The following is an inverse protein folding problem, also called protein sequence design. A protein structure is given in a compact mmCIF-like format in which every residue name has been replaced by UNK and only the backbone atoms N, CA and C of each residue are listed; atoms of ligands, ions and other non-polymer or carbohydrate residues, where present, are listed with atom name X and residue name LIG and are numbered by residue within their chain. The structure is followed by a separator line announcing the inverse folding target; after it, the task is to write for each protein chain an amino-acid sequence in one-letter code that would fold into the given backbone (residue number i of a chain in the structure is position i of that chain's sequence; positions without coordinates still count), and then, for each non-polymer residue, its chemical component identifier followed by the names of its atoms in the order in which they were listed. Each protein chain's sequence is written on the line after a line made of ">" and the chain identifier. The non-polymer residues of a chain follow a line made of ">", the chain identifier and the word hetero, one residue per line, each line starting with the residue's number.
data_IF_872859603068
#
_entry.id   IF_872859603068
#
_cell.length_a   1.000
_cell.length_b   1.000
_cell.length_c   1.000
_cell.angle_alpha   90.00
_cell.angle_beta   90.00
_cell.angle_gamma   90.00
#
_symmetry.space_group_name_H-M   'P 1'
#
loop_
_entity.id
_entity.type
_entity.pdbx_description
1 polymer ?
#
# COMPACT_ATOMS: atom_id res chain seq x y z
N UNK A 1 21.11 42.39 -10.24
CA UNK A 1 20.63 42.17 -9.63
C UNK A 1 19.14 40.49 -10.19
N UNK A 2 19.53 39.19 -10.13
CA UNK A 2 19.11 38.28 -10.46
C UNK A 2 18.51 37.07 -9.69
N UNK A 3 17.57 37.26 -8.57
CA UNK A 3 17.91 36.47 -7.70
C UNK A 3 17.64 34.97 -8.26
N UNK A 4 17.96 33.83 -7.66
CA UNK A 4 18.60 32.70 -7.96
C UNK A 4 16.66 31.66 -7.94
N UNK A 5 16.18 32.15 -9.27
CA UNK A 5 14.49 30.66 -9.11
C UNK A 5 14.99 29.93 -9.79
N UNK A 6 16.36 29.53 -9.97
CA UNK A 6 16.89 27.32 -10.29
C UNK A 6 16.50 26.85 -9.11
N UNK A 7 17.13 26.79 -7.90
CA UNK A 7 17.67 26.03 -7.30
C UNK A 7 16.10 25.56 -6.09
N UNK A 8 15.07 26.65 -6.00
CA UNK A 8 13.94 26.10 -4.97
C UNK A 8 12.72 25.43 -5.71
N UNK A 9 12.85 25.01 -6.92
CA UNK A 9 11.54 24.34 -7.63
C UNK A 9 11.66 22.57 -7.59
N UNK A 10 12.69 22.33 -7.57
CA UNK A 10 12.72 20.83 -7.26
C UNK A 10 12.72 19.92 -5.54
N UNK A 11 12.96 21.06 -4.94
CA UNK A 11 12.47 20.65 -3.43
C UNK A 11 11.57 21.12 -2.97
N UNK A 12 10.84 22.32 -3.74
CA UNK A 12 9.49 22.47 -3.53
C UNK A 12 8.24 21.75 -4.25
N UNK A 13 8.94 20.93 -5.24
CA UNK A 13 8.00 19.98 -6.04
C UNK A 13 8.12 18.06 -5.45
N UNK A 14 9.24 18.34 -4.90
CA UNK A 14 9.56 16.72 -3.72
C UNK A 14 8.86 17.31 -2.34
N UNK A 15 8.67 17.84 -1.78
CA UNK A 15 7.80 18.37 -0.86
C UNK A 15 6.24 18.20 -0.99
N UNK A 16 5.64 18.83 -2.12
CA UNK A 16 4.18 18.49 -2.89
C UNK A 16 4.09 17.11 -3.08
N UNK A 17 5.19 16.24 -3.41
CA UNK A 17 4.47 14.89 -4.07
C UNK A 17 4.74 14.24 -2.65
N UNK A 18 5.28 14.39 -1.96
CA UNK A 18 5.20 13.59 -0.18
C UNK A 18 4.17 13.18 0.31
N UNK A 19 3.96 15.00 0.17
CA UNK A 19 2.34 15.68 1.01
C UNK A 19 1.26 14.74 0.26
N UNK A 20 1.25 14.95 -0.94
CA UNK A 20 -0.05 14.38 -1.97
C UNK A 20 0.22 12.78 -1.71
N UNK A 21 0.88 12.22 -1.54
CA UNK A 21 1.45 10.79 -1.50
C UNK A 21 0.48 10.20 0.09
N UNK A 22 1.56 11.25 1.36
CA UNK A 22 0.46 11.27 2.22
C UNK A 22 -0.87 10.98 2.65
N UNK A 23 -1.31 11.71 1.80
CA UNK A 23 -2.88 12.05 1.27
C UNK A 23 -3.38 11.15 0.26
N UNK A 24 -2.87 11.25 -0.78
CA UNK A 24 -3.52 10.50 -2.01
C UNK A 24 -3.57 8.76 -1.39
N UNK A 25 -2.24 8.25 -1.40
CA UNK A 25 -2.30 7.23 -0.86
C UNK A 25 -3.19 6.52 0.20
N UNK A 26 -3.96 6.55 1.67
CA UNK A 26 -4.78 6.55 2.07
C UNK A 26 -6.24 6.72 2.22
N UNK A 27 -6.17 8.11 1.19
CA UNK A 27 -7.74 8.31 0.09
C UNK A 27 -7.78 7.10 -0.77
N UNK A 28 -7.00 7.12 -1.40
CA UNK A 28 -6.99 5.76 -2.63
C UNK A 28 -7.39 4.89 -2.05
N UNK A 29 -6.77 4.30 -0.82
CA UNK A 29 -7.14 2.73 -0.34
C UNK A 29 -8.34 2.81 0.24
N UNK A 30 -8.91 3.75 1.07
CA UNK A 30 -9.93 3.84 1.61
C UNK A 30 -11.35 3.86 0.50
N UNK A 31 -10.89 4.46 -0.43
CA UNK A 31 -12.21 4.64 -1.68
C UNK A 31 -12.13 3.24 -2.24
N UNK A 32 -10.93 2.62 -2.76
CA UNK A 32 -10.96 1.33 -3.21
C UNK A 32 -11.62 0.21 -2.41
N UNK A 33 -11.43 0.64 -1.00
CA UNK A 33 -12.00 -0.52 -0.10
C UNK A 33 -13.33 -0.32 0.45
N UNK A 34 -13.95 0.72 0.30
CA UNK A 34 -15.04 1.32 0.40
C UNK A 34 -15.91 0.50 0.44
N UNK A 35 -16.18 0.18 -0.36
CA UNK A 35 -17.16 -0.68 -0.43
C UNK A 35 -17.50 -2.17 -0.60
N UNK A 36 -16.07 -2.67 -0.44
CA UNK A 36 -15.90 -4.26 -0.89
C UNK A 36 -15.40 -4.67 0.74
N UNK A 37 -14.60 -3.70 2.32
CA UNK A 37 -14.37 -4.05 2.93
C UNK A 37 -14.38 -3.08 3.97
N UNK A 38 -14.34 -1.69 4.23
CA UNK A 38 -14.24 -1.04 5.10
C UNK A 38 -16.20 -0.81 6.12
N UNK A 39 -16.49 -0.44 4.62
CA UNK A 39 -18.10 0.03 4.87
C UNK A 39 -19.27 -1.11 4.20
N UNK A 40 -18.41 -2.22 3.99
CA UNK A 40 -19.29 -3.30 3.32
C UNK A 40 -20.89 -3.44 3.91
N UNK A 41 -20.94 -3.82 5.16
CA UNK A 41 -21.93 -3.85 5.78
C UNK A 41 -23.27 -2.77 5.34
N UNK A 42 -23.10 -1.79 4.69
CA UNK A 42 -23.70 -1.05 4.00
C UNK A 42 -24.30 -1.20 2.31
N UNK A 43 -23.86 -2.19 1.85
CA UNK A 43 -24.39 -2.92 0.59
C UNK A 43 -23.95 -4.04 0.77
N UNK A 44 -25.00 -4.33 -0.53
CA UNK A 44 -25.29 -5.72 -0.72
C UNK A 44 -23.50 -6.57 -2.03
N UNK A 45 -23.16 -6.48 -1.05
CA UNK A 45 -21.47 -7.03 -1.60
C UNK A 45 -21.33 -8.84 -0.75
N UNK A 46 -21.15 -9.35 -1.19
CA UNK A 46 -20.54 -10.91 -0.65
C UNK A 46 -19.64 -11.20 1.18
N UNK A 47 -19.73 -11.21 1.46
CA UNK A 47 -19.08 -11.52 2.82
C UNK A 47 -17.34 -11.61 3.04
N UNK A 48 -16.68 -10.88 3.48
CA UNK A 48 -14.99 -11.65 3.15
C UNK A 48 -15.03 -12.95 3.96
N UNK A 49 -13.83 -13.46 3.00
CA UNK A 49 -14.20 -15.06 2.97
C UNK A 49 -13.76 -15.54 3.76
N UNK A 50 -12.80 -15.51 4.65
CA UNK A 50 -12.67 -15.78 5.86
C UNK A 50 -11.53 -14.74 6.86
N UNK A 51 -11.13 -15.13 8.32
CA UNK A 51 -10.31 -14.80 9.11
C UNK A 51 -9.00 -13.96 8.53
N UNK A 52 -8.07 -14.79 7.65
CA UNK A 52 -7.27 -14.50 7.03
C UNK A 52 -7.26 -13.21 5.90
N UNK A 53 -8.34 -13.44 5.28
CA UNK A 53 -8.38 -11.76 4.39
C UNK A 53 -8.93 -11.11 5.81
N UNK A 54 -9.58 -10.91 6.77
CA UNK A 54 -9.47 -9.69 7.56
C UNK A 54 -8.52 -9.64 7.96
N UNK A 55 -7.30 -10.74 8.66
CA UNK A 55 -6.18 -10.33 9.62
C UNK A 55 -5.05 -9.63 8.42
N UNK A 56 -5.49 -9.93 6.86
CA UNK A 56 -5.15 -9.10 5.53
C UNK A 56 -5.09 -7.74 5.79
N UNK A 57 -6.33 -7.61 5.45
CA UNK A 57 -6.94 -5.96 5.55
C UNK A 57 -6.82 -5.26 6.51
N UNK A 58 -6.69 -5.64 8.02
CA UNK A 58 -6.15 -4.96 9.31
C UNK A 58 -4.38 -4.63 9.37
N UNK A 59 -3.91 -5.43 8.94
CA UNK A 59 -2.05 -5.11 8.58
C UNK A 59 -2.03 -4.14 7.80
N UNK A 60 -2.88 -4.48 6.56
CA UNK A 60 -2.38 -3.64 5.40
C UNK A 60 -3.39 -2.33 5.62
N UNK A 61 -4.08 -1.85 6.23
CA UNK A 61 -4.91 -0.80 7.02
C UNK A 61 -3.71 -0.44 7.87
N UNK A 62 -3.02 -0.87 8.80
CA UNK A 62 -1.93 -0.69 9.57
C UNK A 62 -0.72 -0.03 9.26
N UNK A 63 -0.43 -0.35 7.95
CA UNK A 63 0.76 0.14 7.27
C UNK A 63 0.42 0.86 6.27
N UNK A 64 -0.84 1.37 6.15
CA UNK A 64 -1.02 2.53 5.46
C UNK A 64 -1.19 4.00 6.38
N UNK A 65 -1.78 3.74 7.87
CA UNK A 65 -1.68 4.33 8.54
C UNK A 65 -0.31 4.79 9.56
N UNK A 66 0.42 3.55 9.69
CA UNK A 66 1.93 3.94 9.76
C UNK A 66 2.48 4.40 8.77
N UNK A 67 2.41 4.52 7.61
CA UNK A 67 3.20 5.64 6.60
C UNK A 67 2.69 6.70 6.81
N UNK A 68 2.11 7.34 6.96
CA UNK A 68 0.80 8.58 7.20
C UNK A 68 1.24 8.65 8.74
N UNK A 69 1.56 8.17 9.82
CA UNK A 69 2.55 8.19 11.29
C UNK A 69 3.55 8.70 10.65
N UNK A 70 4.53 7.94 10.25
CA UNK A 70 5.90 8.42 9.90
C UNK A 70 5.83 9.94 9.60
N UNK A 71 5.32 9.95 8.05
CA UNK A 71 5.17 11.24 7.32
C UNK A 71 5.09 12.56 8.18
N UNK A 72 3.79 12.08 9.14
CA UNK A 72 3.57 13.34 9.90
C UNK A 72 4.48 13.47 10.98
N UNK A 73 5.27 12.25 11.90
CA UNK A 73 6.44 12.63 12.66
C UNK A 73 7.80 13.34 11.78
N UNK A 74 8.13 13.39 10.82
CA UNK A 74 8.96 13.88 10.09
C UNK A 74 8.41 15.53 9.79
N UNK A 75 7.43 15.68 9.21
CA UNK A 75 7.11 16.99 9.16
C UNK A 75 6.75 17.72 10.48
N UNK A 76 6.47 17.10 11.87
CA UNK A 76 6.31 18.19 12.79
C UNK A 76 7.27 17.95 13.48
N UNK A 77 8.63 17.79 13.00
CA UNK A 77 10.36 17.57 13.31
C UNK A 77 10.28 16.75 14.65
N UNK A 78 9.57 15.46 14.72
CA UNK A 78 9.76 14.68 15.74
C UNK A 78 10.22 13.52 15.35
N UNK A 79 11.40 13.82 15.17
CA UNK A 79 12.65 12.64 14.57
C UNK A 79 12.81 11.64 15.25
N UNK A 80 13.06 11.83 16.64
CA UNK A 80 13.33 10.72 17.74
C UNK A 80 12.64 10.16 17.48
N UNK A 81 11.02 10.08 17.85
CA UNK A 81 9.66 8.98 17.70
C UNK A 81 10.19 8.32 16.34
N UNK A 82 9.98 9.10 15.11
CA UNK A 82 10.51 7.99 13.77
C UNK A 82 11.36 7.41 13.79
N UNK A 83 12.66 7.52 14.34
CA UNK A 83 13.61 6.44 14.72
C UNK A 83 13.08 5.63 15.82
N UNK A 84 12.90 6.08 16.50
CA UNK A 84 12.26 5.00 18.04
C UNK A 84 11.15 4.10 17.53
N UNK A 85 10.11 4.27 16.33
CA UNK A 85 9.24 3.44 16.45
C UNK A 85 9.21 2.67 14.47
N UNK A 86 9.95 3.26 14.31
CA UNK A 86 11.06 2.25 13.29
C UNK A 86 10.89 0.97 13.01
N UNK A 87 11.38 0.79 14.44
CA UNK A 87 11.50 -0.57 14.57
C UNK A 87 10.17 -1.48 14.56
N UNK A 88 9.18 -1.13 14.80
CA UNK A 88 7.81 -0.93 14.43
C UNK A 88 7.22 -1.58 13.31
N UNK A 89 7.74 -0.55 12.12
CA UNK A 89 7.94 -0.44 10.89
C UNK A 89 8.49 -1.86 10.42
N UNK A 90 9.36 -2.16 11.07
CA UNK A 90 9.93 -3.76 10.30
C UNK A 90 9.36 -5.11 10.66
N UNK A 91 8.85 -5.09 11.74
CA UNK A 91 7.66 -5.98 12.32
C UNK A 91 6.52 -5.83 11.41
N UNK A 92 6.03 -4.73 11.30
CA UNK A 92 4.53 -4.48 10.38
C UNK A 92 5.20 -5.08 9.02
N UNK A 93 6.00 -4.63 8.60
CA UNK A 93 6.49 -4.77 7.15
C UNK A 93 7.09 -6.39 6.93
N UNK A 94 7.30 -6.98 7.68
CA UNK A 94 7.33 -8.65 7.68
C UNK A 94 5.77 -9.35 8.18
N UNK A 95 5.11 -8.79 8.80
CA UNK A 95 3.48 -9.26 8.88
C UNK A 95 2.93 -9.38 7.54
N UNK A 96 2.90 -7.33 6.82
CA UNK A 96 2.72 -7.68 5.59
C UNK A 96 3.22 -8.42 4.10
N UNK A 97 4.14 -9.15 4.74
CA UNK A 97 4.49 -9.92 4.09
C UNK A 97 4.01 -11.34 3.60
N UNK A 98 4.20 -11.77 4.88
CA UNK A 98 3.53 -12.49 6.07
C UNK A 98 2.14 -13.33 5.17
N UNK A 99 1.32 -12.20 5.76
CA UNK A 99 0.03 -12.23 5.83
C UNK A 99 -0.59 -11.90 4.06
N UNK A 100 0.15 -11.14 3.48
CA UNK A 100 -0.18 -10.87 1.75
C UNK A 100 0.35 -12.58 1.37
N UNK A 101 1.19 -13.13 1.05
CA UNK A 101 1.43 -14.24 0.56
C UNK A 101 1.02 -15.42 0.86
N UNK A 102 0.75 -15.01 2.54
CA UNK A 102 -0.62 -16.75 2.95
C UNK A 102 -1.82 -16.40 2.53
N UNK A 103 -2.61 -14.80 1.82
CA UNK A 103 -3.94 -14.81 1.47
C UNK A 103 -3.88 -15.08 -0.20
N UNK A 104 -2.90 -15.14 -0.64
CA UNK A 104 -2.62 -14.82 -2.17
C UNK A 104 -2.69 -16.68 -2.51
N UNK A 105 -1.78 -17.09 -1.21
CA UNK A 105 -1.66 -18.87 -1.41
C UNK A 105 -3.18 -19.18 -1.44
N UNK A 106 -4.26 -18.53 -0.04
CA UNK A 106 -5.36 -19.14 0.13
C UNK A 106 -6.38 -18.86 -1.05
N UNK A 107 -6.20 -17.44 -1.35
CA UNK A 107 -7.24 -17.02 -2.57
C UNK A 107 -7.07 -17.61 -3.83
N UNK A 108 -6.00 -17.64 -4.08
CA UNK A 108 -5.35 -18.27 -5.70
C UNK A 108 -5.47 -19.74 -5.34
N UNK A 109 -4.43 -20.36 -4.89
CA UNK A 109 -3.96 -21.70 -4.86
C UNK A 109 -5.31 -22.42 -4.73
N UNK A 110 -5.73 -21.84 -3.08
CA UNK A 110 -6.77 -23.14 -2.55
C UNK A 110 -8.61 -22.40 -2.76
N UNK A 111 -8.55 -21.70 -2.84
CA UNK A 111 -10.29 -21.01 -3.26
C UNK A 111 -10.26 -20.91 -4.86
N UNK A 112 -9.02 -20.85 -5.54
CA UNK A 112 -9.16 -20.52 -6.99
C UNK A 112 -9.61 -19.61 -7.39
N UNK A 113 -9.60 -18.37 -6.55
CA UNK A 113 -10.72 -17.13 -6.60
C UNK A 113 -9.24 -16.05 -7.89
N UNK A 114 -10.05 -15.57 -8.65
CA UNK A 114 -9.38 -14.35 -9.26
C UNK A 114 -10.62 -13.39 -9.65
N UNK A 115 -10.07 -12.75 -11.00
CA UNK A 115 -11.22 -11.64 -11.69
C UNK A 115 -11.91 -12.46 -12.41
N UNK A 116 -12.91 -12.20 -12.83
CA UNK A 116 -13.63 -13.07 -13.97
C UNK A 116 -12.47 -13.10 -15.47
N UNK A 117 -12.64 -14.24 -15.92
CA UNK A 117 -12.21 -14.21 -16.67
C UNK A 117 -10.43 -14.95 -16.40
N UNK A 118 -9.79 -14.62 -15.49
CA UNK A 118 -8.29 -14.92 -15.03
C UNK A 118 -8.72 -16.35 -15.09
N UNK A 119 -7.15 -16.89 -15.46
CA UNK A 119 -6.95 -18.21 -14.30
C UNK A 119 -6.13 -17.71 -12.68
N UNK A 120 -6.49 -18.50 -11.79
CA UNK A 120 -6.46 -18.38 -10.54
C UNK A 120 -4.40 -18.34 -10.31
N UNK A 121 -4.41 -19.39 -10.93
CA UNK A 121 -2.78 -19.85 -11.11
C UNK A 121 -1.48 -19.14 -11.38
N UNK A 122 -2.28 -18.55 -12.56
CA UNK A 122 -1.72 -17.28 -13.27
C UNK A 122 -1.48 -15.83 -12.73
N UNK A 123 -3.08 -15.72 -12.50
CA UNK A 123 -3.05 -14.02 -11.23
C UNK A 123 -2.50 -14.25 -10.55
N UNK A 124 -2.20 -15.55 -9.13
CA UNK A 124 -1.09 -15.78 -8.08
C UNK A 124 0.14 -14.81 -8.68
N UNK A 125 0.59 -14.97 -9.61
CA UNK A 125 1.86 -14.35 -10.19
C UNK A 125 2.22 -12.98 -9.29
N UNK A 126 0.82 -12.36 -9.85
CA UNK A 126 0.73 -10.79 -8.94
C UNK A 126 1.33 -10.80 -7.74
N UNK A 127 0.62 -10.69 -6.43
CA UNK A 127 0.53 -10.64 -5.52
C UNK A 127 1.83 -11.37 -5.12
N UNK A 128 2.37 -12.05 -5.44
CA UNK A 128 3.35 -13.26 -5.28
C UNK A 128 4.85 -11.63 -5.87
N UNK A 129 4.60 -11.48 -6.83
CA UNK A 129 5.68 -10.01 -7.51
C UNK A 129 5.63 -8.52 -6.51
N UNK A 130 4.50 -8.32 -6.33
CA UNK A 130 4.15 -7.37 -5.23
C UNK A 130 4.76 -7.39 -3.78
N UNK A 131 4.93 -8.52 -3.39
CA UNK A 131 5.39 -8.90 -2.25
C UNK A 131 6.86 -8.71 -2.22
N UNK A 132 7.43 -9.44 -3.78
CA UNK A 132 8.91 -9.69 -3.66
C UNK A 132 9.37 -7.31 -4.05
N UNK A 133 8.60 -7.05 -4.77
CA UNK A 133 8.64 -5.61 -4.71
C UNK A 133 8.46 -4.75 -3.70
N UNK A 134 8.09 -5.18 -2.73
CA UNK A 134 7.38 -4.09 -1.20
C UNK A 134 8.85 -4.71 -0.66
N UNK A 135 9.68 -6.20 -0.63
CA UNK A 135 10.37 -6.60 0.74
C UNK A 135 11.80 -6.01 -0.16
N UNK A 136 11.85 -5.63 -1.47
CA UNK A 136 12.92 -5.21 -1.95
C UNK A 136 12.68 -3.98 -1.65
N UNK A 137 12.28 -3.30 -1.99
CA UNK A 137 11.82 -1.30 -1.75
C UNK A 137 12.36 -1.10 -0.70
N UNK A 138 11.38 -1.81 0.59
CA UNK A 138 11.38 -1.68 2.01
C UNK A 138 12.82 -2.01 2.76
N UNK A 139 13.78 -2.98 1.99
CA UNK A 139 15.22 -3.34 2.79
C UNK A 139 15.81 -2.14 1.97
N UNK A 140 15.85 -2.19 0.97
CA UNK A 140 16.34 -0.80 0.34
C UNK A 140 16.63 0.65 1.16
N UNK A 141 15.09 0.69 1.28
CA UNK A 141 14.52 2.02 2.31
C UNK A 141 15.36 1.75 3.70
N UNK A 142 15.47 0.98 4.34
CA UNK A 142 16.13 0.65 5.66
C UNK A 142 17.23 0.55 5.42
N UNK A 143 18.13 -0.17 4.49
CA UNK A 143 19.68 -0.20 4.35
C UNK A 143 20.15 1.63 4.08
N UNK A 144 19.35 2.25 3.44
CA UNK A 144 19.91 3.72 2.57
C UNK A 144 18.84 4.61 4.37
N UNK A 145 18.81 4.25 5.30
CA UNK A 145 18.26 4.77 6.33
C UNK A 145 19.10 6.15 6.76
N UNK A 146 20.52 6.11 6.43
CA UNK A 146 21.37 7.19 6.30
C UNK A 146 21.34 8.59 5.82
N UNK A 147 20.95 8.29 4.12
CA UNK A 147 20.44 9.05 3.60
C UNK A 147 19.18 9.50 3.03
N UNK A 148 18.83 10.72 3.98
CA UNK A 148 17.84 10.95 3.59
C UNK A 148 16.80 11.26 2.20
N UNK A 149 17.59 11.66 1.44
CA UNK A 149 16.60 11.05 -0.19
C UNK A 149 16.42 10.08 -0.50
N UNK A 150 16.99 9.21 -0.13
CA UNK A 150 17.15 7.54 -0.88
C UNK A 150 16.32 6.73 0.22
N UNK A 151 16.32 7.29 1.10
CA UNK A 151 15.41 6.62 2.34
C UNK A 151 13.68 7.32 1.88
N UNK A 152 13.54 8.16 2.10
CA UNK A 152 12.05 9.05 1.56
C UNK A 152 11.30 8.66 0.27
N UNK A 153 12.22 8.55 -0.68
CA UNK A 153 12.20 8.24 -1.65
C UNK A 153 11.52 6.43 -2.24
N UNK A 154 12.64 5.49 -1.73
CA UNK A 154 12.21 4.20 -1.33
C UNK A 154 10.89 3.68 -0.74
N UNK A 155 10.56 4.70 0.37
CA UNK A 155 9.75 4.64 1.18
C UNK A 155 8.50 5.19 0.38
N UNK A 156 8.22 5.90 -0.22
CA UNK A 156 7.28 6.60 -1.38
C UNK A 156 6.93 5.62 -2.22
N UNK A 157 8.14 4.57 -2.49
CA UNK A 157 7.97 3.79 -3.95
C UNK A 157 7.31 2.30 -3.23
N UNK A 158 7.52 2.14 -1.65
CA UNK A 158 6.41 1.15 -1.46
C UNK A 158 5.12 1.56 -1.26
N UNK A 159 4.80 3.14 -1.06
CA UNK A 159 3.44 3.16 -0.87
C UNK A 159 3.11 2.99 -2.27
N UNK A 160 3.87 3.73 -3.80
CA UNK A 160 3.01 3.30 -4.83
C UNK A 160 2.90 2.12 -4.97
N UNK A 161 3.86 1.14 -5.33
CA UNK A 161 3.57 -0.36 -5.50
C UNK A 161 2.26 -0.52 -4.67
N UNK A 162 1.39 -0.44 -4.19
CA UNK A 162 0.43 -0.93 -3.42
C UNK A 162 -0.94 0.02 -3.90
N UNK A 163 -0.72 0.88 -4.62
CA UNK A 163 -1.95 1.53 -5.30
C UNK A 163 -2.40 1.35 -6.35
N UNK A 164 -1.92 0.16 -7.24
CA UNK A 164 -2.49 -0.20 -8.30
C UNK A 164 -3.87 -1.41 -7.42
N UNK A 165 -3.57 -2.33 -6.41
CA UNK A 165 -4.52 -2.82 -5.64
C UNK A 165 -5.74 -2.19 -5.26
N UNK A 166 -5.71 -0.78 -4.71
CA UNK A 166 -7.01 0.26 -4.48
C UNK A 166 -7.61 0.52 -6.15
N UNK A 167 -6.76 0.98 -6.53
CA UNK A 167 -7.29 1.89 -7.84
C UNK A 167 -8.72 0.90 -8.90
N UNK A 168 -7.77 -0.68 -8.79
CA UNK A 168 -8.41 -1.81 -9.56
C UNK A 168 -9.67 -1.66 -8.76
N UNK A 169 -10.31 -1.01 -7.77
CA UNK A 169 -11.79 -1.48 -7.03
C UNK A 169 -12.63 -0.39 -7.32
N UNK A 170 -12.13 0.79 -8.04
CA UNK A 170 -12.54 2.23 -7.93
C UNK A 170 -13.52 1.98 -9.00
N UNK A 171 -14.84 2.00 -9.36
CA UNK A 171 -15.75 1.99 -10.34
C UNK A 171 -15.63 2.89 -11.42
N UNK A 172 -14.87 3.34 -12.07
CA UNK A 172 -14.39 4.04 -13.52
C UNK A 172 -14.40 3.34 -13.85
N UNK A 173 -14.12 2.41 -13.76
CA UNK A 173 -13.52 1.56 -15.17
C UNK A 173 -14.87 0.42 -15.78
N UNK A 174 -15.24 0.25 -16.38
CA UNK A 174 -16.72 -0.76 -17.50
C UNK A 174 -16.61 -1.94 -16.44
N UNK A 175 -18.07 -2.45 -15.85
CA UNK A 175 -17.86 -3.93 -15.41
C UNK A 175 -16.88 -5.15 -15.98
N UNK A 176 -16.36 -5.14 -17.75
CA UNK A 176 -15.67 -5.92 -18.12
C UNK A 176 -14.14 -5.88 -17.94
N UNK A 177 -14.03 -4.97 -16.59
CA UNK A 177 -12.41 -4.02 -16.27
C UNK A 177 -13.05 -4.01 -14.72
N UNK A 178 -14.09 -4.26 -14.24
CA UNK A 178 -14.43 -3.84 -12.36
C UNK A 178 -13.26 -5.07 -12.20
N UNK A 179 -12.33 -5.18 -11.39
CA UNK A 179 -11.69 -5.95 -10.53
C UNK A 179 -11.96 -5.80 -8.97
N UNK A 180 -13.55 -6.03 -8.67
CA UNK A 180 -14.34 -6.19 -7.22
C UNK A 180 -13.85 -7.71 -6.61
N UNK A 181 -13.11 -8.59 -7.12
CA UNK A 181 -12.51 -9.85 -7.00
C UNK A 181 -11.81 -10.04 -6.61
N UNK A 182 -10.41 -9.42 -6.64
CA UNK A 182 -8.99 -9.51 -6.55
C UNK A 182 -8.39 -10.91 -5.06
N UNK A 183 -9.53 -10.81 -4.26
CA UNK A 183 -9.14 -11.70 -3.05
C UNK A 183 -10.56 -12.91 -2.58
N UNK A 184 -11.09 -12.43 -3.51
CA UNK A 184 -12.52 -13.25 -3.88
C UNK A 184 -13.55 -12.53 -2.37
N UNK A 185 -14.32 -11.52 -2.59
CA UNK A 185 -15.33 -10.98 -2.01
C UNK A 185 -16.34 -10.49 -3.28
#
# INVERSE_FOLDING_TARGET
>A
MAANVSVLSPRLAERKLHLATAIGFPLIVLIGYFKSYYFSFLFDVPRVANALVHAHGIIMSGWVLYFVMQTALIRTRNVKIHMTTGLVGIALAALVIVVGLATAVDAQLVRGAAPPGENPHAFFFLPVSDMAIFAGLFAAAIYFRKRPIEHKSLMFLTAIAFVPAALFRIPVVPPEYAMLWAFGV
#
